data_IF_045567209673
#
_entry.id   IF_045567209673
#
_cell.length_a   1.000
_cell.length_b   1.000
_cell.length_c   1.000
_cell.angle_alpha   90.00
_cell.angle_beta   90.00
_cell.angle_gamma   90.00
#
_symmetry.space_group_name_H-M   'P 1'
#
loop_
_entity.id
_entity.type
_entity.pdbx_description
1 polymer ?
#
# COMPACT_ATOMS: atom_id res chain seq x y z
N UNK A 1 31.90 21.62 -42.37
CA UNK A 1 31.32 19.90 -42.63
C UNK A 1 30.52 20.30 -41.37
N UNK A 2 29.15 20.53 -41.09
CA UNK A 2 28.15 20.47 -39.79
C UNK A 2 26.99 20.37 -40.27
N UNK A 3 26.69 19.07 -39.88
CA UNK A 3 24.87 18.46 -40.08
C UNK A 3 25.23 17.08 -40.34
N UNK A 4 24.72 16.45 -39.13
CA UNK A 4 24.96 15.28 -38.82
C UNK A 4 24.25 14.94 -37.35
N UNK A 5 23.54 16.15 -36.00
CA UNK A 5 23.47 15.26 -35.10
C UNK A 5 21.76 16.60 -35.32
N UNK A 6 21.61 16.99 -36.28
CA UNK A 6 20.03 17.29 -36.16
C UNK A 6 18.75 16.60 -36.57
N UNK A 7 19.11 15.79 -37.13
CA UNK A 7 18.09 14.60 -38.11
C UNK A 7 17.67 13.38 -36.62
N UNK A 8 19.10 13.15 -35.79
CA UNK A 8 18.14 12.51 -34.81
C UNK A 8 17.17 13.05 -33.56
N UNK A 9 17.37 14.41 -33.53
CA UNK A 9 16.75 14.74 -32.16
C UNK A 9 14.76 15.18 -32.88
N UNK A 10 14.93 14.94 -34.17
CA UNK A 10 13.32 15.09 -34.55
C UNK A 10 12.51 13.57 -34.86
N UNK A 11 12.73 13.06 -34.39
CA UNK A 11 12.04 11.81 -34.37
C UNK A 11 11.40 11.46 -32.73
N UNK A 12 12.05 12.03 -31.38
CA UNK A 12 11.40 11.82 -30.49
C UNK A 12 10.07 12.55 -30.27
N UNK A 13 9.94 13.98 -30.73
CA UNK A 13 8.80 14.38 -30.57
C UNK A 13 7.63 14.36 -30.93
N UNK A 14 6.87 13.21 -30.84
CA UNK A 14 5.62 12.60 -31.44
C UNK A 14 5.29 11.36 -30.84
N UNK A 15 5.64 11.18 -29.59
CA UNK A 15 5.62 10.05 -28.63
C UNK A 15 4.16 10.27 -27.59
N UNK A 16 3.81 12.04 -27.14
CA UNK A 16 2.70 12.10 -26.19
C UNK A 16 2.22 13.46 -26.61
N UNK A 17 0.98 13.51 -26.99
CA UNK A 17 0.15 15.05 -27.21
C UNK A 17 0.44 15.57 -25.77
N UNK A 18 0.67 16.96 -25.79
CA UNK A 18 1.19 17.10 -24.38
C UNK A 18 0.18 17.49 -23.71
N UNK A 19 -1.13 17.03 -23.73
CA UNK A 19 -2.65 16.95 -23.05
C UNK A 19 -2.52 15.86 -22.18
N UNK A 20 -1.50 14.81 -22.43
CA UNK A 20 -1.11 13.85 -21.61
C UNK A 20 0.12 14.19 -20.66
N UNK A 21 0.53 15.22 -20.63
CA UNK A 21 1.30 15.04 -19.49
C UNK A 21 1.21 15.57 -18.21
N UNK A 22 1.56 15.32 -16.97
CA UNK A 22 1.26 15.57 -15.37
C UNK A 22 2.42 16.36 -14.77
N UNK A 23 1.91 17.43 -14.17
CA UNK A 23 2.94 17.92 -13.22
C UNK A 23 3.58 17.00 -12.43
N UNK A 24 4.75 16.43 -11.86
CA UNK A 24 4.78 15.92 -10.62
C UNK A 24 4.92 16.82 -9.46
N UNK A 25 5.15 18.05 -9.11
CA UNK A 25 4.71 19.08 -8.16
C UNK A 25 5.81 18.66 -7.29
N UNK A 26 7.04 18.85 -7.85
CA UNK A 26 8.00 19.08 -7.83
C UNK A 26 8.85 20.44 -7.87
N UNK A 27 8.99 20.80 -8.81
CA UNK A 27 9.08 21.81 -9.95
C UNK A 27 8.15 22.23 -11.26
N UNK A 28 8.94 23.31 -11.54
CA UNK A 28 7.45 23.40 -12.67
C UNK A 28 8.31 22.90 -14.17
N UNK A 29 9.20 22.23 -14.12
CA UNK A 29 9.88 21.58 -15.19
C UNK A 29 9.75 20.12 -15.13
N UNK A 30 9.02 19.29 -14.05
CA UNK A 30 9.15 17.85 -14.52
C UNK A 30 7.51 17.42 -14.17
N UNK A 31 7.49 17.00 -15.45
CA UNK A 31 6.10 16.98 -15.74
C UNK A 31 6.66 15.55 -16.52
N UNK A 32 5.68 14.44 -15.99
CA UNK A 32 5.68 12.85 -16.62
C UNK A 32 4.33 12.65 -17.44
N UNK A 33 4.30 11.90 -18.71
CA UNK A 33 3.26 11.09 -19.17
C UNK A 33 2.61 10.54 -18.60
N UNK A 34 1.39 10.33 -18.70
CA UNK A 34 0.18 9.42 -17.99
C UNK A 34 1.23 7.78 -17.35
N UNK A 35 1.69 7.35 -18.99
CA UNK A 35 2.43 6.00 -18.89
C UNK A 35 3.28 5.75 -17.87
N UNK A 36 4.48 6.66 -18.56
CA UNK A 36 5.55 6.84 -17.44
C UNK A 36 5.07 6.94 -16.10
N UNK A 37 4.29 8.07 -15.50
CA UNK A 37 3.75 8.14 -14.38
C UNK A 37 3.20 6.58 -13.50
N UNK A 38 2.24 6.29 -14.18
CA UNK A 38 2.01 4.61 -14.13
C UNK A 38 2.69 3.80 -13.37
N UNK A 39 3.77 3.72 -14.34
CA UNK A 39 5.02 2.67 -14.47
C UNK A 39 6.15 2.98 -12.95
N UNK A 40 6.21 4.66 -12.98
CA UNK A 40 7.45 4.89 -11.60
C UNK A 40 5.89 4.61 -10.55
N UNK A 41 4.84 4.72 -10.58
CA UNK A 41 4.09 4.33 -9.05
C UNK A 41 3.74 2.74 -9.18
N UNK A 42 3.43 2.05 -9.74
CA UNK A 42 3.63 0.33 -9.53
C UNK A 42 4.70 0.03 -9.62
N UNK A 43 6.03 0.08 -9.70
CA UNK A 43 7.22 -0.18 -9.74
C UNK A 43 7.62 0.44 -8.38
N UNK A 44 7.31 1.93 -7.32
CA UNK A 44 7.46 2.02 -6.46
C UNK A 44 6.71 1.15 -5.22
N UNK A 45 5.78 0.83 -5.97
CA UNK A 45 5.03 0.59 -5.10
C UNK A 45 4.82 -1.43 -4.97
N UNK A 46 5.77 -2.19 -5.86
CA UNK A 46 6.37 -3.44 -5.73
C UNK A 46 7.32 -3.78 -4.86
N UNK A 47 8.06 -2.25 -5.09
CA UNK A 47 9.44 -2.67 -4.21
C UNK A 47 9.52 -1.71 -3.38
N UNK A 48 9.70 -2.17 -1.68
CA UNK A 48 9.50 -1.25 -0.55
C UNK A 48 10.60 -0.16 -0.13
N UNK A 49 11.61 -0.77 -1.01
CA UNK A 49 13.17 0.31 -0.96
C UNK A 49 12.80 1.53 -1.95
N UNK A 50 12.04 1.51 -2.77
CA UNK A 50 11.96 2.29 -3.70
C UNK A 50 10.61 3.22 -3.76
N UNK A 51 10.26 2.93 -2.38
CA UNK A 51 8.91 3.94 -1.42
C UNK A 51 9.40 4.99 -0.90
N UNK A 52 8.85 6.10 -1.26
CA UNK A 52 7.58 6.27 -1.96
C UNK A 52 7.91 6.45 -3.33
N UNK A 53 6.93 6.50 -4.53
CA UNK A 53 6.81 7.21 -5.94
C UNK A 53 7.90 8.31 -6.14
N UNK A 54 8.64 8.57 -6.84
CA UNK A 54 10.01 9.71 -6.76
C UNK A 54 10.38 9.90 -8.51
N UNK A 55 9.80 11.50 -8.51
CA UNK A 55 10.74 12.07 -9.81
C UNK A 55 11.95 12.20 -10.27
N UNK A 56 12.33 13.02 -8.45
CA UNK A 56 13.63 13.14 -8.25
C UNK A 56 13.87 13.07 -7.12
N UNK A 57 15.10 13.54 -6.33
CA UNK A 57 15.51 13.43 -4.97
C UNK A 57 15.03 14.20 -4.19
N UNK A 58 14.25 15.22 -4.49
CA UNK A 58 13.14 15.84 -3.32
C UNK A 58 11.86 15.54 -4.07
N UNK A 59 11.45 15.19 -5.20
CA UNK A 59 10.32 15.26 -6.01
C UNK A 59 9.22 13.90 -5.22
N UNK A 60 8.36 13.75 -4.29
CA UNK A 60 7.58 13.04 -4.18
C UNK A 60 6.30 12.95 -4.95
N UNK A 61 5.90 11.65 -5.48
CA UNK A 61 4.83 11.64 -6.55
C UNK A 61 3.89 11.74 -5.03
N UNK A 62 2.98 12.41 -4.78
CA UNK A 62 1.78 12.29 -3.93
C UNK A 62 0.05 11.60 -4.49
N UNK A 63 -0.48 11.14 -3.19
CA UNK A 63 -1.93 10.90 -3.88
C UNK A 63 -2.35 12.30 -5.14
N UNK A 64 -2.57 13.61 -5.06
CA UNK A 64 -2.60 14.30 -6.07
C UNK A 64 -2.36 14.48 -7.05
N UNK A 65 -0.95 13.95 -7.54
CA UNK A 65 -0.58 13.71 -8.52
C UNK A 65 -1.00 12.34 -9.09
N UNK A 66 -0.87 10.66 -8.29
CA UNK A 66 -1.43 9.62 -8.73
C UNK A 66 -3.06 10.03 -9.22
N UNK A 67 -3.97 10.80 -9.06
CA UNK A 67 -5.28 10.96 -9.28
C UNK A 67 -4.92 11.15 -10.78
N UNK A 68 -4.03 11.69 -11.69
CA UNK A 68 -4.47 11.35 -13.03
C UNK A 68 -3.92 10.23 -13.79
N UNK A 69 -3.78 9.37 -13.03
CA UNK A 69 -3.53 7.77 -13.49
C UNK A 69 -4.95 7.64 -13.83
N UNK A 70 -5.55 6.82 -15.28
CA UNK A 70 -6.94 6.73 -15.22
C UNK A 70 -6.66 5.15 -14.89
N UNK A 71 -6.03 4.37 -14.80
CA UNK A 71 -6.27 3.07 -14.14
C UNK A 71 -6.52 3.10 -12.71
N UNK A 72 -7.77 3.02 -12.26
CA UNK A 72 -8.21 2.50 -11.28
C UNK A 72 -7.37 1.69 -10.17
N UNK A 73 -7.16 0.16 -10.43
CA UNK A 73 -6.58 -0.44 -10.18
C UNK A 73 -5.63 0.12 -9.10
N UNK A 74 -4.45 1.00 -10.06
CA UNK A 74 -3.38 1.36 -10.35
C UNK A 74 -3.54 2.12 -9.22
N UNK A 75 -4.48 3.28 -8.84
CA UNK A 75 -4.57 3.81 -7.70
C UNK A 75 -5.06 3.41 -6.45
N UNK A 76 -5.99 2.49 -6.64
CA UNK A 76 -6.17 1.41 -5.50
C UNK A 76 -4.83 0.92 -5.15
N UNK A 77 -4.13 0.47 -5.56
CA UNK A 77 -2.78 -0.49 -5.58
C UNK A 77 -1.90 0.40 -4.35
N UNK A 78 -1.80 1.88 -5.03
CA UNK A 78 -1.04 2.66 -4.55
C UNK A 78 -1.48 3.56 -2.95
N UNK A 79 -3.16 3.65 -3.20
CA UNK A 79 -3.47 4.17 -1.74
C UNK A 79 -3.26 2.59 -0.46
N UNK A 80 -3.33 1.22 -1.22
CA UNK A 80 -2.88 -0.10 -0.02
C UNK A 80 -1.09 -0.07 0.20
N UNK A 81 -0.58 0.30 -0.78
CA UNK A 81 0.26 0.34 -0.45
C UNK A 81 1.18 1.44 0.91
N UNK A 82 0.62 2.90 0.44
CA UNK A 82 0.63 3.84 1.25
C UNK A 82 0.01 3.51 2.83
N UNK A 83 -0.61 2.61 2.85
CA UNK A 83 -1.62 2.60 4.57
C UNK A 83 0.07 1.00 4.81
N UNK A 84 0.27 0.30 3.72
CA UNK A 84 1.29 -1.05 4.20
C UNK A 84 2.55 -0.32 4.93
N UNK A 85 3.13 0.56 3.93
CA UNK A 85 4.76 1.02 3.75
C UNK A 85 4.64 2.29 4.63
N UNK A 86 3.60 3.06 5.30
CA UNK A 86 3.53 4.28 6.00
C UNK A 86 4.19 3.77 7.66
N UNK A 87 3.87 2.33 7.97
CA UNK A 87 4.28 1.48 8.93
C UNK A 87 5.64 1.09 8.75
N UNK A 88 6.34 0.90 10.03
CA UNK A 88 7.90 0.41 10.10
C UNK A 88 7.08 -1.35 10.05
N UNK A 89 7.78 -2.00 9.29
CA UNK A 89 8.26 -3.80 9.14
C UNK A 89 7.54 -4.45 10.55
N UNK A 90 7.95 -4.13 11.45
CA UNK A 90 7.37 -4.52 12.81
C UNK A 90 6.27 -3.97 13.33
N UNK A 91 5.42 -3.22 12.78
CA UNK A 91 4.44 -2.83 13.56
C UNK A 91 3.19 -3.43 12.02
N UNK A 92 3.20 -3.41 11.00
CA UNK A 92 2.78 -4.16 10.14
C UNK A 92 2.30 -5.72 10.47
N UNK A 93 0.78 -5.54 9.62
CA UNK A 93 0.08 -6.67 10.19
C UNK A 93 -0.16 -7.87 8.68
N UNK A 94 0.54 -8.88 8.60
CA UNK A 94 0.07 -9.66 7.70
C UNK A 94 -0.91 -10.93 7.99
N UNK A 95 -1.84 -11.49 6.76
CA UNK A 95 -2.52 -12.92 6.88
C UNK A 95 -1.28 -13.95 7.01
N UNK A 96 -1.44 -14.59 8.29
CA UNK A 96 -0.53 -15.76 9.12
C UNK A 96 -0.82 -17.23 7.83
N UNK A 97 -1.90 -17.03 7.02
CA UNK A 97 -2.48 -17.48 5.88
C UNK A 97 -1.23 -18.07 4.82
N UNK A 98 -0.58 -19.05 4.76
CA UNK A 98 0.26 -19.34 3.80
C UNK A 98 0.55 -19.10 2.00
N UNK A 99 -1.31 -19.36 1.77
CA UNK A 99 -0.93 -18.65 0.31
C UNK A 99 -1.84 -17.70 0.38
N UNK A 100 -2.00 -16.57 1.32
CA UNK A 100 -2.38 -14.96 1.20
C UNK A 100 -1.47 -13.72 1.67
N UNK A 101 -0.89 -13.86 3.05
CA UNK A 101 -0.12 -13.18 3.35
C UNK A 101 -0.15 -11.56 2.89
N UNK A 102 -1.37 -11.51 2.81
CA UNK A 102 -2.16 -10.09 2.44
C UNK A 102 -1.82 -9.14 3.61
N UNK A 103 -1.60 -7.96 3.09
CA UNK A 103 -1.67 -6.61 4.18
C UNK A 103 -2.83 -7.14 4.84
N UNK A 104 -3.23 -6.73 6.12
CA UNK A 104 -4.35 -6.53 7.32
C UNK A 104 -4.37 -5.04 7.46
N UNK A 105 -4.45 -4.02 7.60
CA UNK A 105 -4.93 -2.87 7.62
C UNK A 105 -5.20 -2.59 9.34
N UNK A 106 -4.28 -1.93 9.98
CA UNK A 106 -4.98 -2.00 11.08
C UNK A 106 -6.21 -1.05 11.01
N UNK A 107 -7.03 -1.84 11.66
CA UNK A 107 -8.73 -1.31 11.83
C UNK A 107 -8.59 -0.81 13.33
N UNK A 108 -8.71 0.16 13.63
CA UNK A 108 -9.20 0.74 14.74
C UNK A 108 -10.40 -0.66 15.45
N UNK A 109 -10.25 -0.79 16.65
CA UNK A 109 -11.10 -2.11 17.16
C UNK A 109 -12.36 -1.58 17.80
N UNK A 110 -12.43 0.00 17.51
CA UNK A 110 -13.79 0.59 18.07
C UNK A 110 -14.30 0.59 17.02
N UNK A 111 -14.02 0.45 16.08
CA UNK A 111 -14.97 0.96 14.26
C UNK A 111 -15.09 -0.56 14.12
N UNK A 112 -14.51 -1.49 14.34
CA UNK A 112 -14.95 -2.70 13.97
C UNK A 112 -14.90 -4.27 14.84
N UNK A 113 -15.23 -3.68 16.58
CA UNK A 113 -15.47 -4.55 17.22
C UNK A 113 -17.32 -4.30 17.12
N UNK A 114 -18.36 -5.16 17.21
CA UNK A 114 -19.25 -4.76 17.77
C UNK A 114 -19.29 -5.02 19.32
N UNK A 115 -19.64 -3.94 19.99
CA UNK A 115 -20.10 -3.69 21.50
C UNK A 115 -19.14 -5.00 22.20
N UNK A 116 -18.06 -4.65 23.09
CA UNK A 116 -17.14 -5.14 23.65
C UNK A 116 -17.72 -6.06 24.62
N UNK A 117 -18.09 -7.25 23.99
CA UNK A 117 -18.57 -8.68 24.48
C UNK A 117 -18.29 -8.44 25.96
N UNK A 118 -19.20 -8.74 27.17
CA UNK A 118 -18.84 -8.20 29.07
C UNK A 118 -18.29 -9.35 28.85
N UNK A 119 -18.24 -10.13 28.50
CA UNK A 119 -17.42 -11.67 28.92
C UNK A 119 -16.24 -11.64 27.68
N UNK A 120 -15.14 -10.41 28.23
CA UNK A 120 -13.97 -11.00 27.64
C UNK A 120 -13.23 -11.56 26.28
N UNK A 121 -14.29 -11.00 25.42
CA UNK A 121 -14.64 -11.70 24.22
C UNK A 121 -13.08 -10.92 23.20
N UNK A 122 -12.47 -11.92 22.66
CA UNK A 122 -11.17 -11.22 21.84
C UNK A 122 -11.97 -10.64 20.37
N UNK A 123 -11.60 -9.09 19.88
CA UNK A 123 -11.51 -8.76 18.90
C UNK A 123 -11.29 -9.61 17.52
N UNK A 124 -11.45 -9.73 16.69
CA UNK A 124 -11.45 -10.50 15.79
C UNK A 124 -11.50 -9.86 14.34
N UNK A 125 -10.46 -9.44 13.61
CA UNK A 125 -10.52 -8.65 12.01
C UNK A 125 -10.68 -9.74 11.01
N UNK A 126 -11.07 -9.63 10.36
CA UNK A 126 -11.10 -10.30 9.04
C UNK A 126 -9.63 -9.95 7.92
N UNK A 127 -9.08 -10.77 7.24
CA UNK A 127 -8.26 -10.91 6.26
C UNK A 127 -9.19 -10.28 4.91
N UNK A 128 -8.69 -8.62 4.23
CA UNK A 128 -9.63 -8.59 3.49
C UNK A 128 -9.70 -9.18 1.66
N UNK A 129 -8.56 -10.12 1.96
CA UNK A 129 -8.20 -11.03 0.58
C UNK A 129 -8.92 -12.39 0.59
N UNK A 130 -8.67 -12.89 1.75
CA UNK A 130 -9.27 -14.05 1.65
C UNK A 130 -10.22 -14.68 2.94
N UNK A 131 -10.28 -13.74 3.86
CA UNK A 131 -11.98 -13.67 4.71
C UNK A 131 -11.16 -14.45 6.28
N UNK A 132 -10.46 -15.26 6.05
CA UNK A 132 -9.22 -15.85 7.35
C UNK A 132 -9.31 -14.76 8.08
N UNK A 133 -9.96 -15.58 9.80
CA UNK A 133 -9.87 -14.28 11.02
C UNK A 133 -9.03 -14.46 11.84
N UNK A 134 -8.24 -13.29 12.37
CA UNK A 134 -7.39 -13.16 12.65
C UNK A 134 -7.54 -12.41 14.03
N UNK A 135 -6.87 -12.82 15.30
CA UNK A 135 -6.97 -12.62 16.82
C UNK A 135 -6.22 -10.53 16.67
N UNK A 136 -6.64 -9.79 17.22
CA UNK A 136 -6.45 -8.49 17.32
C UNK A 136 -5.17 -8.53 18.23
N UNK A 137 -5.03 -9.60 19.15
CA UNK A 137 -3.87 -9.55 20.33
C UNK A 137 -2.79 -9.74 20.04
N UNK A 138 -2.80 -11.49 19.12
CA UNK A 138 -1.93 -12.31 19.12
C UNK A 138 -1.45 -12.58 17.18
N UNK A 139 -2.47 -11.70 16.82
CA UNK A 139 -2.13 -11.54 14.81
C UNK A 139 -2.76 -13.24 14.50
N UNK A 140 -2.57 -14.53 15.07
CA UNK A 140 -2.48 -15.47 14.61
C UNK A 140 -3.79 -15.74 14.39
N UNK A 141 -4.43 -16.83 13.18
CA UNK A 141 -5.94 -17.44 12.94
C UNK A 141 -6.80 -17.89 13.99
N UNK A 142 -7.62 -17.83 13.98
CA UNK A 142 -8.69 -18.44 15.35
C UNK A 142 -8.64 -20.27 15.56
N UNK A 143 -7.76 -20.43 14.47
CA UNK A 143 -7.42 -22.05 14.51
C UNK A 143 -6.27 -22.22 15.86
N UNK A 144 -6.09 -21.24 15.73
CA UNK A 144 -4.64 -21.20 17.26
C UNK A 144 -5.25 -20.69 18.37
N UNK A 145 -6.56 -20.86 18.67
CA UNK A 145 -7.08 -20.52 19.35
C UNK A 145 -7.66 -21.76 20.42
N UNK A 146 -8.53 -21.93 21.24
CA UNK A 146 -8.99 -22.95 21.94
C UNK A 146 -10.00 -23.38 21.38
N UNK A 147 -11.25 -24.15 21.69
CA UNK A 147 -12.46 -24.26 21.27
C UNK A 147 -13.36 -23.30 21.59
N UNK A 148 -13.29 -22.83 22.65
CA UNK A 148 -14.14 -21.58 22.58
C UNK A 148 -13.32 -19.91 22.20
N UNK A 149 -12.50 -20.51 21.67
CA UNK A 149 -12.15 -19.34 20.58
C UNK A 149 -11.10 -18.15 21.86
N UNK A 150 -10.45 -18.97 22.53
CA UNK A 150 -9.89 -18.04 23.39
C UNK A 150 -8.16 -17.97 23.13
N UNK A 151 -7.97 -16.90 23.20
CA UNK A 151 -6.17 -16.70 22.94
C UNK A 151 -5.21 -17.15 24.06
N UNK A 152 -4.31 -18.04 23.72
CA UNK A 152 -3.70 -18.77 24.46
C UNK A 152 -2.50 -17.85 25.02
N UNK A 153 -2.37 -17.15 24.36
CA UNK A 153 -0.98 -15.77 24.20
C UNK A 153 -1.12 -14.99 25.39
N UNK A 154 -2.74 -14.46 25.68
CA UNK A 154 -2.67 -13.57 26.65
C UNK A 154 -2.52 -14.25 28.30
N UNK A 155 -2.56 -15.76 28.30
CA UNK A 155 -2.32 -16.51 29.15
C UNK A 155 -0.49 -16.74 29.81
N UNK A 156 0.30 -16.26 28.22
CA UNK A 156 1.52 -16.00 28.81
C UNK A 156 1.90 -15.17 28.70
N UNK A 157 1.44 -13.95 29.02
CA UNK A 157 1.82 -12.20 29.33
C UNK A 157 1.40 -11.89 30.28
N UNK A 158 0.56 -12.59 31.35
CA UNK A 158 0.09 -12.12 32.46
C UNK A 158 -0.42 -10.79 32.60
N UNK A 159 -1.06 -10.67 31.81
CA UNK A 159 -1.88 -9.51 31.64
C UNK A 159 -3.30 -9.83 32.17
N UNK A 160 -3.38 -10.14 33.19
CA UNK A 160 -4.49 -10.15 33.94
C UNK A 160 -5.69 -8.80 34.45
N UNK A 161 -6.63 -9.12 33.69
CA UNK A 161 -7.78 -7.84 33.70
C UNK A 161 -7.62 -6.93 34.15
#
# INVERSE_FOLDING_TARGET
MENSLSSVVEGWQSYHAEADLVSTGCDERHSLCKKCLRQCVVTACSIEHLWPPRCCTTGVINAETVRHIDDLAVRIYFRERSQEFSLPSWQRWYCTNTECRAYIPWQDPSETAGPPSIFGGQSWVHCPSCKTKHCTVCKERLDAHDDRGRCQAIELRGISG
#
